data_IF_951247727257
#
_entry.id   IF_951247727257
#
_cell.length_a   1.000
_cell.length_b   1.000
_cell.length_c   1.000
_cell.angle_alpha   90.00
_cell.angle_beta   90.00
_cell.angle_gamma   90.00
#
_symmetry.space_group_name_H-M   'P 1'
#
loop_
_entity.id
_entity.type
_entity.pdbx_description
1 polymer ?
#
# COMPACT_ATOMS: atom_id res chain seq x y z
N UNK A 1 7.52 -17.07 -28.75
CA UNK A 1 8.39 -15.75 -28.50
C UNK A 1 8.74 -15.66 -26.99
N UNK A 2 9.55 -15.34 -26.10
CA UNK A 2 9.79 -15.48 -24.59
C UNK A 2 9.38 -13.96 -24.12
N UNK A 3 8.10 -14.16 -23.91
CA UNK A 3 7.32 -13.29 -22.88
C UNK A 3 7.41 -13.45 -21.87
N UNK A 4 8.55 -12.52 -21.11
CA UNK A 4 8.55 -11.67 -20.31
C UNK A 4 8.06 -10.84 -19.32
N UNK A 5 7.31 -10.50 -18.55
CA UNK A 5 6.40 -9.68 -17.51
C UNK A 5 7.37 -8.36 -18.03
N UNK A 6 6.66 -7.41 -18.02
CA UNK A 6 7.65 -6.13 -17.85
C UNK A 6 7.78 -5.41 -16.38
N UNK A 7 9.09 -5.03 -16.48
CA UNK A 7 9.65 -4.44 -15.15
C UNK A 7 8.71 -3.75 -14.20
N UNK A 8 8.89 -4.15 -12.96
CA UNK A 8 7.99 -3.07 -11.93
C UNK A 8 8.39 -1.79 -11.82
N UNK A 9 7.34 -0.57 -12.20
CA UNK A 9 7.53 0.56 -12.01
C UNK A 9 6.61 1.24 -11.02
N UNK A 10 7.07 2.34 -10.54
CA UNK A 10 6.28 3.07 -9.30
C UNK A 10 6.00 4.29 -9.41
N UNK A 11 4.47 4.91 -9.49
CA UNK A 11 4.24 6.34 -9.53
C UNK A 11 3.83 6.56 -7.79
N UNK A 12 4.44 8.33 -7.70
CA UNK A 12 3.59 8.72 -6.20
C UNK A 12 2.01 8.83 -6.75
N UNK A 13 1.66 8.83 -5.74
CA UNK A 13 0.07 8.63 -5.13
C UNK A 13 -0.29 10.38 -4.54
N UNK A 14 -1.12 10.88 -5.68
CA UNK A 14 -1.23 12.15 -4.94
C UNK A 14 0.47 13.42 -4.89
N UNK A 15 1.09 13.38 -6.09
CA UNK A 15 1.71 14.07 -5.86
C UNK A 15 1.31 15.94 -5.24
N UNK A 16 0.75 15.76 -5.92
CA UNK A 16 0.63 17.73 -5.47
C UNK A 16 0.48 18.06 -3.70
N UNK A 17 -0.43 16.70 -3.20
CA UNK A 17 -0.43 16.95 -1.75
C UNK A 17 1.13 16.79 -0.86
N UNK A 18 1.87 16.08 -1.65
CA UNK A 18 3.30 15.59 -1.29
C UNK A 18 4.26 16.68 -1.48
N UNK A 19 4.16 17.59 -1.92
CA UNK A 19 5.18 18.49 -2.53
C UNK A 19 5.54 18.77 -1.29
N UNK A 20 7.26 19.31 -1.87
CA UNK A 20 8.50 19.99 -1.14
C UNK A 20 9.03 18.58 -0.67
N UNK A 21 10.01 18.54 0.77
CA UNK A 21 10.82 17.82 1.35
C UNK A 21 10.06 16.97 2.67
N UNK A 22 10.23 15.87 2.66
CA UNK A 22 9.46 15.20 3.50
C UNK A 22 9.66 15.59 4.99
N UNK A 23 8.92 15.43 6.02
CA UNK A 23 9.07 15.73 7.38
C UNK A 23 9.86 15.07 8.44
N UNK A 24 10.35 13.57 7.92
CA UNK A 24 11.60 12.69 8.28
C UNK A 24 11.50 11.64 7.08
N UNK A 25 12.84 11.07 7.17
CA UNK A 25 12.91 10.55 6.22
C UNK A 25 12.30 8.85 6.39
N UNK A 26 12.12 8.08 5.60
CA UNK A 26 11.40 6.78 5.32
C UNK A 26 12.89 6.12 5.59
N UNK A 27 12.10 4.67 6.95
CA UNK A 27 13.37 4.20 7.17
C UNK A 27 13.07 2.61 7.16
N UNK A 28 14.19 1.85 6.27
CA UNK A 28 14.08 0.54 5.94
C UNK A 28 14.35 -0.13 7.45
N UNK A 29 13.43 -1.17 7.72
CA UNK A 29 14.11 -1.49 9.14
C UNK A 29 13.64 -3.66 9.16
N UNK A 30 14.64 -4.19 9.52
CA UNK A 30 13.51 -5.68 9.30
C UNK A 30 13.17 -6.21 10.78
N UNK A 31 12.18 -7.06 10.27
CA UNK A 31 11.88 -8.10 11.79
C UNK A 31 13.32 -8.48 12.02
N UNK A 32 13.19 -9.34 13.25
CA UNK A 32 14.19 -10.37 14.00
C UNK A 32 14.18 -11.30 13.34
N UNK A 33 15.02 -12.16 13.32
CA UNK A 33 15.01 -13.63 12.94
C UNK A 33 14.13 -14.47 13.66
N UNK A 34 13.70 -15.44 12.76
CA UNK A 34 14.03 -16.09 11.24
C UNK A 34 13.37 -15.42 10.17
N UNK A 35 12.61 -14.71 10.24
CA UNK A 35 11.39 -13.97 9.05
C UNK A 35 12.38 -12.76 8.22
N UNK A 36 12.71 -12.42 9.37
CA UNK A 36 13.71 -11.11 9.00
C UNK A 36 13.23 -10.38 7.46
N UNK A 37 11.83 -10.22 7.94
CA UNK A 37 10.98 -9.37 6.71
C UNK A 37 11.22 -8.08 7.12
N UNK A 38 11.36 -7.36 5.56
CA UNK A 38 11.80 -5.92 5.19
C UNK A 38 10.14 -5.04 5.52
N UNK A 39 10.49 -4.36 6.62
CA UNK A 39 9.35 -2.93 7.02
C UNK A 39 9.86 -1.79 6.34
N UNK A 40 9.26 -0.68 6.35
CA UNK A 40 8.91 0.64 6.19
C UNK A 40 8.46 1.47 7.33
N UNK A 41 9.35 2.16 7.67
CA UNK A 41 8.70 2.86 8.52
C UNK A 41 8.84 4.40 8.53
N UNK A 42 7.67 5.30 9.08
CA UNK A 42 7.86 6.94 8.17
C UNK A 42 7.58 7.07 6.77
N UNK A 43 6.54 6.28 6.33
CA UNK A 43 6.79 6.25 4.86
C UNK A 43 5.30 7.51 5.00
N UNK A 44 5.90 8.59 3.83
CA UNK A 44 4.86 9.56 4.10
C UNK A 44 4.60 10.57 3.01
N UNK A 45 5.37 9.54 2.05
CA UNK A 45 5.46 9.60 0.17
C UNK A 45 4.40 8.52 -0.17
N UNK A 46 3.35 8.70 -0.18
CA UNK A 46 2.53 7.19 -0.55
C UNK A 46 2.70 6.80 -2.24
N UNK A 47 2.54 5.90 -2.41
CA UNK A 47 3.60 5.35 -4.21
C UNK A 47 2.66 4.04 -4.30
N UNK A 48 2.41 4.31 -5.58
CA UNK A 48 2.07 2.78 -6.36
C UNK A 48 2.91 2.12 -7.00
N UNK A 49 3.20 0.91 -7.16
CA UNK A 49 4.41 0.34 -7.40
C UNK A 49 3.07 -1.17 -8.40
N UNK A 50 3.48 -1.38 -9.74
CA UNK A 50 2.73 -1.83 -10.86
C UNK A 50 3.38 -2.69 -10.87
N UNK A 51 3.03 -4.03 -10.71
CA UNK A 51 3.54 -5.52 -11.53
C UNK A 51 2.62 -6.02 -11.99
N UNK A 52 2.87 -5.33 -13.66
CA UNK A 52 1.87 -5.67 -14.91
C UNK A 52 2.82 -7.53 -15.17
N UNK A 53 1.65 -8.23 -15.35
CA UNK A 53 2.00 -9.38 -15.98
C UNK A 53 2.45 -9.53 -17.79
N UNK A 54 2.63 -10.79 -18.24
CA UNK A 54 3.22 -10.83 -19.15
C UNK A 54 1.71 -10.26 -19.97
N UNK A 55 1.78 -9.28 -20.94
CA UNK A 55 0.70 -9.17 -22.10
C UNK A 55 -0.11 -10.00 -22.62
N UNK A 56 0.72 -11.91 -23.38
CA UNK A 56 0.02 -12.53 -23.17
C UNK A 56 -1.00 -13.89 -22.22
N UNK A 57 -0.71 -12.90 -21.11
CA UNK A 57 -0.91 -13.54 -19.60
C UNK A 57 -2.10 -12.96 -19.50
N UNK A 58 -1.97 -11.50 -19.12
CA UNK A 58 -3.39 -10.78 -18.65
C UNK A 58 -4.34 -11.09 -18.77
N UNK A 59 -5.24 -11.27 -17.83
CA UNK A 59 -7.08 -11.37 -17.67
C UNK A 59 -7.44 -10.22 -17.87
N UNK A 60 -6.74 -9.01 -17.77
CA UNK A 60 -7.80 -7.79 -17.39
C UNK A 60 -8.25 -7.43 -16.27
N UNK A 61 -7.57 -8.01 -15.05
CA UNK A 61 -7.76 -7.83 -14.05
C UNK A 61 -6.92 -6.97 -12.80
N UNK A 62 -7.28 -5.91 -12.10
CA UNK A 62 -6.39 -5.65 -11.59
C UNK A 62 -6.35 -5.67 -9.56
N UNK A 63 -5.35 -5.62 -9.02
CA UNK A 63 -4.96 -5.99 -7.84
C UNK A 63 -4.67 -4.92 -6.59
N UNK A 64 -5.23 -4.08 -5.86
CA UNK A 64 -4.52 -2.92 -5.47
C UNK A 64 -4.44 -4.21 -3.83
N UNK A 65 -2.84 -3.86 -3.42
CA UNK A 65 -2.79 -4.49 -2.43
C UNK A 65 -1.99 -3.40 -1.41
N UNK A 66 -2.82 -3.51 0.06
CA UNK A 66 -2.20 -2.39 0.97
C UNK A 66 -1.70 -3.41 2.26
N UNK A 67 -0.06 -3.27 2.23
CA UNK A 67 0.09 -3.77 3.21
C UNK A 67 -0.52 -3.58 4.58
N UNK A 68 -0.05 -4.59 5.89
CA UNK A 68 0.19 -3.71 6.93
C UNK A 68 1.21 -3.38 8.04
N UNK A 69 0.98 -3.41 9.40
CA UNK A 69 1.82 -3.16 10.18
C UNK A 69 1.31 -1.94 11.31
N UNK A 70 -0.15 -1.31 11.34
CA UNK A 70 -0.51 -0.93 12.84
C UNK A 70 -0.32 0.50 12.39
N UNK A 71 -0.46 0.85 10.96
CA UNK A 71 -0.10 2.41 10.58
C UNK A 71 0.99 2.80 10.82
N UNK A 72 2.11 2.18 11.71
CA UNK A 72 3.40 2.45 12.26
C UNK A 72 4.68 1.86 11.12
N UNK A 73 4.46 1.02 10.66
CA UNK A 73 5.21 0.81 9.46
C UNK A 73 4.16 -0.14 8.53
N UNK A 74 5.03 -0.32 7.52
CA UNK A 74 4.55 -1.53 6.13
C UNK A 74 5.11 -2.69 6.01
N UNK A 75 4.98 -3.80 6.20
CA UNK A 75 5.25 -5.23 5.75
C UNK A 75 5.54 -5.30 4.40
N UNK A 76 5.89 -4.73 4.21
CA UNK A 76 6.02 -4.20 2.35
C UNK A 76 6.57 -5.64 1.73
N UNK A 77 7.41 -6.43 1.85
CA UNK A 77 7.68 -7.71 1.00
C UNK A 77 6.48 -8.35 1.47
N UNK A 78 6.49 -9.12 2.15
CA UNK A 78 5.43 -10.71 2.31
C UNK A 78 4.11 -10.03 1.98
N UNK A 79 3.44 -8.86 2.86
CA UNK A 79 2.25 -8.65 2.20
C UNK A 79 1.94 -7.57 0.82
N UNK A 80 3.07 -7.31 0.87
CA UNK A 80 3.16 -6.73 -0.51
C UNK A 80 3.82 -7.05 -1.96
N UNK A 81 5.17 -6.83 -1.90
CA UNK A 81 5.91 -7.36 -2.69
C UNK A 81 5.78 -8.98 -3.38
N UNK A 82 5.62 -9.93 -2.63
CA UNK A 82 5.67 -11.22 -3.20
C UNK A 82 3.68 -11.62 -3.46
N UNK A 83 3.24 -11.02 -2.60
CA UNK A 83 1.45 -10.91 -2.99
C UNK A 83 1.18 -10.63 -4.72
N UNK A 84 1.83 -9.01 -4.59
CA UNK A 84 1.85 -8.68 -5.87
C UNK A 84 2.59 -9.86 -7.49
N UNK A 85 3.61 -10.29 -7.08
CA UNK A 85 4.14 -11.16 -7.40
C UNK A 85 3.40 -12.76 -8.26
N UNK A 86 2.59 -13.12 -6.78
CA UNK A 86 1.81 -14.03 -6.68
C UNK A 86 0.50 -13.72 -8.36
N UNK A 87 0.03 -12.63 -7.90
CA UNK A 87 -1.23 -12.50 -8.51
C UNK A 87 -0.92 -11.85 -10.55
N UNK A 88 0.37 -11.42 -10.22
CA UNK A 88 1.63 -11.73 -12.03
C UNK A 88 1.54 -12.50 -12.22
N UNK A 89 1.81 -13.54 -11.78
CA UNK A 89 2.15 -14.65 -12.16
C UNK A 89 1.17 -15.37 -12.36
N UNK A 90 -0.43 -15.17 -12.47
CA UNK A 90 -1.83 -15.50 -12.69
C UNK A 90 -2.23 -14.75 -13.62
N UNK A 91 -1.85 -13.41 -14.31
CA UNK A 91 -2.49 -13.03 -15.05
C UNK A 91 -2.97 -11.30 -14.55
N UNK A 92 -2.81 -11.27 -13.40
CA UNK A 92 -3.19 -10.01 -12.62
C UNK A 92 -2.56 -9.05 -12.39
N UNK A 93 -2.63 -7.41 -13.20
CA UNK A 93 -1.89 -6.74 -12.48
C UNK A 93 -2.67 -6.21 -11.24
N UNK A 94 -1.50 -6.68 -10.86
CA UNK A 94 -1.14 -6.61 -9.32
C UNK A 94 -0.49 -4.70 -8.93
N UNK A 95 -0.54 -4.07 -7.76
CA UNK A 95 -0.36 -2.45 -7.70
C UNK A 95 -0.14 -2.88 -5.86
N UNK A 96 1.00 -2.33 -5.63
CA UNK A 96 1.37 -2.53 -4.18
C UNK A 96 1.46 -0.81 -3.96
N UNK A 97 0.16 -0.35 -2.81
CA UNK A 97 -0.07 1.07 -2.29
C UNK A 97 1.22 0.87 -1.32
N UNK A 98 1.96 1.67 -0.68
CA UNK A 98 2.75 2.28 -0.25
C UNK A 98 2.28 3.38 0.32
N UNK A 99 1.50 3.30 1.35
CA UNK A 99 0.44 4.20 1.69
C UNK A 99 1.12 5.03 3.23
N UNK A 100 0.54 6.47 3.38
CA UNK A 100 1.65 7.11 4.57
C UNK A 100 0.90 6.57 5.95
N UNK A 101 1.95 6.33 6.69
CA UNK A 101 2.25 5.64 8.28
C UNK A 101 2.53 7.02 9.04
N UNK A 102 2.16 6.71 10.27
CA UNK A 102 1.87 7.65 11.41
C UNK A 102 3.54 7.97 11.36
N UNK A 103 4.72 9.00 11.49
CA UNK A 103 5.76 9.55 11.38
C UNK A 103 5.94 9.38 13.60
N UNK A 104 7.23 8.64 13.70
CA UNK A 104 8.46 8.41 14.92
C UNK A 104 9.24 8.62 14.82
N UNK A 105 10.41 8.73 15.72
CA UNK A 105 11.23 9.07 16.26
C UNK A 105 12.25 8.15 14.96
N UNK A 106 13.64 8.13 14.29
CA UNK A 106 13.86 7.91 13.89
C UNK A 106 15.14 6.90 14.63
N UNK A 107 15.26 6.75 16.34
CA UNK A 107 15.83 5.73 17.12
C UNK A 107 14.75 5.15 17.27
N UNK A 108 16.03 3.54 17.18
CA UNK A 108 14.68 2.15 17.28
C UNK A 108 14.28 1.28 18.53
N UNK A 109 15.20 2.41 19.73
CA UNK A 109 15.00 2.08 20.93
C UNK A 109 13.83 3.01 21.39
N UNK A 110 13.73 4.26 20.86
CA UNK A 110 12.27 5.32 21.09
C UNK A 110 11.31 5.00 20.33
N UNK A 111 11.08 4.42 19.49
CA UNK A 111 10.32 3.84 18.88
C UNK A 111 9.60 2.13 19.60
N UNK A 112 10.32 1.37 19.52
CA UNK A 112 10.43 0.50 20.53
C UNK A 112 9.50 0.66 21.91
N UNK A 113 10.04 1.65 22.57
CA UNK A 113 9.48 2.26 23.49
C UNK A 113 8.13 2.81 23.03
N UNK A 114 8.14 3.82 22.77
CA UNK A 114 6.86 4.13 21.93
C UNK A 114 5.49 3.11 21.98
N UNK A 115 5.79 2.03 20.90
CA UNK A 115 5.36 0.58 20.49
C UNK A 115 4.41 -0.28 22.13
N UNK A 116 5.53 -0.36 22.85
CA UNK A 116 5.47 -0.77 23.92
C UNK A 116 4.20 -0.28 24.64
N UNK A 117 4.24 1.63 24.79
CA UNK A 117 3.63 2.10 25.22
C UNK A 117 1.88 2.18 24.87
N UNK A 118 2.04 2.43 23.62
CA UNK A 118 0.73 2.24 22.62
C UNK A 118 -0.18 0.77 22.89
N UNK A 119 0.21 0.18 23.42
CA UNK A 119 -0.09 -1.02 23.52
C UNK A 119 -0.85 -1.25 25.05
N UNK A 120 -0.44 -0.14 25.88
CA UNK A 120 -1.10 -0.25 27.64
C UNK A 120 -1.88 0.97 27.46
N UNK A 121 -1.74 1.94 26.71
CA UNK A 121 -2.70 2.99 26.49
C UNK A 121 -3.53 2.86 24.80
N UNK A 122 -4.63 2.59 25.04
CA UNK A 122 -5.91 1.83 24.13
C UNK A 122 -6.32 3.52 23.10
N UNK A 123 -6.74 4.03 24.36
CA UNK A 123 -7.40 5.09 23.51
C UNK A 123 -6.66 6.25 22.96
N UNK A 124 -5.46 6.41 23.18
CA UNK A 124 -4.72 6.80 23.06
C UNK A 124 -4.49 6.53 21.32
N UNK A 125 -3.76 5.19 21.57
CA UNK A 125 -3.69 4.57 20.61
C UNK A 125 -5.18 4.45 19.08
N UNK A 126 -6.15 4.74 19.56
CA UNK A 126 -7.22 4.67 18.54
C UNK A 126 -7.54 5.69 18.10
N UNK A 127 -7.30 6.80 18.87
CA UNK A 127 -7.08 8.35 18.08
C UNK A 127 -6.43 7.96 16.84
N UNK A 128 -5.04 8.19 17.40
CA UNK A 128 -3.94 8.36 16.71
C UNK A 128 -4.22 7.39 14.96
N UNK A 129 -4.40 6.11 15.44
CA UNK A 129 -4.85 5.29 14.27
C UNK A 129 -5.80 5.10 13.69
N UNK A 130 -7.40 5.56 14.04
CA UNK A 130 -8.22 6.53 13.53
C UNK A 130 -7.64 7.36 12.05
N UNK A 131 -7.20 8.29 13.02
CA UNK A 131 -6.57 9.27 11.82
C UNK A 131 -5.74 9.09 10.84
N UNK A 132 -4.86 8.24 11.34
CA UNK A 132 -3.98 7.61 10.34
C UNK A 132 -4.62 6.80 8.99
N UNK A 133 -5.67 5.95 9.58
CA UNK A 133 -6.61 5.08 8.64
C UNK A 133 -7.45 5.98 7.80
N UNK A 134 -7.92 6.68 8.34
CA UNK A 134 -8.41 8.16 7.07
C UNK A 134 -7.39 8.45 5.98
N UNK A 135 -6.04 9.01 6.46
CA UNK A 135 -5.49 9.44 5.50
C UNK A 135 -4.88 8.84 4.18
N UNK A 136 -4.93 7.02 4.93
CA UNK A 136 -4.20 6.19 4.17
C UNK A 136 -5.49 5.77 3.19
N UNK A 137 -6.37 5.96 4.05
CA UNK A 137 -7.53 5.43 2.57
C UNK A 137 -8.07 6.37 1.86
N UNK A 138 -7.63 7.55 2.06
CA UNK A 138 -8.02 9.01 1.04
C UNK A 138 -6.70 7.96 -0.02
N UNK A 139 -5.48 7.84 0.40
CA UNK A 139 -4.66 7.64 -0.30
C UNK A 139 -4.62 6.62 -1.32
N UNK A 140 -5.80 5.21 -0.85
CA UNK A 140 -6.00 4.21 -1.36
C UNK A 140 -6.92 4.30 -2.41
N UNK A 141 -8.24 5.37 -2.36
CA UNK A 141 -8.86 6.16 -3.22
C UNK A 141 -8.61 6.08 -4.44
N UNK A 142 -7.11 7.22 -4.43
CA UNK A 142 -6.52 7.35 -5.60
C UNK A 142 -5.74 6.88 -6.28
N UNK A 143 -4.95 5.31 -5.84
CA UNK A 143 -4.57 4.79 -6.33
C UNK A 143 -5.85 4.07 -7.29
N UNK A 144 -7.09 3.61 -6.94
CA UNK A 144 -7.78 2.65 -7.34
C UNK A 144 -8.52 3.96 -8.69
N UNK A 145 -8.42 5.22 -8.69
CA UNK A 145 -8.64 6.32 -9.40
C UNK A 145 -7.44 5.97 -10.19
N UNK A 146 -6.32 6.08 -10.01
CA UNK A 146 -4.83 6.06 -10.94
C UNK A 146 -5.24 4.70 -11.94
N UNK A 147 -5.12 3.64 -11.54
CA UNK A 147 -5.09 2.10 -11.70
C UNK A 147 -6.23 2.44 -12.90
N UNK A 148 -7.28 3.04 -12.68
CA UNK A 148 -8.26 3.01 -14.48
C UNK A 148 -8.64 4.42 -14.88
N UNK A 149 -7.77 5.46 -14.54
CA UNK A 149 -7.23 6.65 -15.01
C UNK A 149 -5.81 5.59 -16.11
N UNK A 150 -5.34 4.76 -16.15
CA UNK A 150 -4.27 4.23 -16.61
C UNK A 150 -4.68 2.62 -17.51
N UNK A 151 -6.18 2.01 -16.77
CA UNK A 151 -6.13 1.04 -17.01
C UNK A 151 -6.04 0.42 -18.89
N UNK A 152 -6.36 1.41 -19.73
CA UNK A 152 -6.20 0.94 -21.42
C UNK A 152 -3.84 1.18 -21.01
N UNK A 153 -3.08 1.45 -20.60
CA UNK A 153 -2.00 1.84 -20.97
C UNK A 153 -1.38 0.37 -20.06
N UNK A 154 -2.42 -0.34 -18.96
CA UNK A 154 -1.48 -1.17 -17.87
C UNK A 154 -2.46 -2.68 -18.13
N UNK A 155 -3.53 -2.71 -19.43
CA UNK A 155 -3.72 -3.86 -19.97
C UNK A 155 -4.79 -4.40 -18.86
N UNK A 156 -5.86 -3.48 -17.75
CA UNK A 156 -6.53 -3.61 -17.35
C UNK A 156 -7.94 -3.24 -17.49
N UNK A 157 -9.11 -3.72 -16.81
CA UNK A 157 -10.37 -3.49 -17.52
C UNK A 157 -10.56 -2.54 -16.21
N UNK A 158 -11.47 -1.32 -16.38
CA UNK A 158 -11.54 -0.15 -15.81
C UNK A 158 -12.30 -0.86 -14.65
N UNK A 159 -13.42 -1.66 -14.96
CA UNK A 159 -14.58 -2.14 -14.26
C UNK A 159 -14.63 -3.68 -13.09
N UNK A 160 -12.85 -3.58 -13.57
CA UNK A 160 -12.00 -4.86 -12.70
C UNK A 160 -11.46 -4.65 -11.72
N UNK A 161 -11.27 -3.95 -10.82
CA UNK A 161 -10.20 -3.50 -10.09
C UNK A 161 -10.46 -3.52 -9.10
N UNK A 162 -9.85 -4.91 -8.24
CA UNK A 162 -10.16 -5.32 -6.82
C UNK A 162 -9.15 -4.40 -5.68
N UNK A 163 -9.48 -4.97 -4.12
CA UNK A 163 -8.24 -4.14 -3.23
C UNK A 163 -8.25 -5.24 -2.55
N UNK A 164 -7.54 -5.26 -1.54
CA UNK A 164 -7.17 -6.20 -0.62
C UNK A 164 -5.89 -5.29 0.35
N UNK A 165 -6.60 -6.12 1.71
CA UNK A 165 -5.19 -5.37 2.54
C UNK A 165 -5.19 -6.46 3.97
N UNK A 166 -3.91 -6.12 4.74
CA UNK A 166 -4.00 -7.02 5.56
C UNK A 166 -3.88 -6.53 7.04
N UNK A 167 -4.20 -6.07 8.24
CA UNK A 167 -4.03 -5.83 9.38
C UNK A 167 -4.56 -4.32 9.13
N UNK A 168 -3.72 -3.44 9.25
CA UNK A 168 -4.20 -1.78 9.16
C UNK A 168 -4.47 -1.75 7.45
N UNK A 169 -4.00 -2.60 6.64
CA UNK A 169 -4.01 -2.65 5.16
C UNK A 169 -5.37 -2.84 4.97
N UNK A 170 -5.75 -3.48 6.06
CA UNK A 170 -7.29 -4.30 6.16
C UNK A 170 -8.23 -2.80 5.82
N UNK A 171 -8.39 -2.24 7.22
CA UNK A 171 -8.61 -0.97 7.36
C UNK A 171 -8.56 -0.36 6.44
N UNK A 172 -7.82 -0.03 5.33
CA UNK A 172 -7.44 1.33 4.51
C UNK A 172 -8.21 0.35 3.02
N UNK A 173 -8.59 -0.59 3.52
CA UNK A 173 -9.53 -1.47 1.57
C UNK A 173 -10.17 -0.65 1.94
N UNK A 174 -10.75 -1.04 3.41
CA UNK A 174 -12.45 -0.97 3.44
C UNK A 174 -13.08 0.32 3.63
N UNK A 175 -12.13 1.34 3.66
CA UNK A 175 -12.30 3.10 4.23
C UNK A 175 -11.96 3.54 2.29
N UNK A 176 -11.81 2.81 1.70
CA UNK A 176 -11.71 2.71 -0.18
C UNK A 176 -13.24 1.99 -0.21
N UNK A 177 -13.41 1.47 -0.37
CA UNK A 177 -14.46 0.01 -0.20
C UNK A 177 -15.64 0.83 -0.19
N UNK A 178 -15.93 1.35 1.23
CA UNK A 178 -17.03 2.04 1.19
C UNK A 178 -17.44 3.45 0.90
N UNK A 179 -16.39 3.86 -0.03
CA UNK A 179 -16.60 5.24 -1.16
C UNK A 179 -18.37 5.34 -2.01
N UNK A 180 -18.65 6.44 -2.33
CA UNK A 180 -19.82 6.42 -2.49
C UNK A 180 -19.86 6.40 -4.48
N UNK A 181 -18.89 7.19 -4.61
CA UNK A 181 -18.52 7.41 -6.05
C UNK A 181 -17.22 5.88 -6.64
N UNK A 182 -18.19 5.65 -7.70
CA UNK A 182 -17.37 4.43 -8.19
C UNK A 182 -15.90 4.58 -9.00
N UNK A 183 -15.80 5.81 -8.97
CA UNK A 183 -14.47 6.23 -9.42
C UNK A 183 -13.31 5.60 -8.09
N UNK A 184 -13.75 6.06 -7.12
CA UNK A 184 -12.69 5.64 -5.75
C UNK A 184 -13.05 4.27 -5.37
N UNK A 185 -13.67 3.62 -5.57
CA UNK A 185 -14.28 2.60 -5.22
C UNK A 185 -14.11 1.14 -5.49
N UNK A 186 -13.21 0.08 -4.97
CA UNK A 186 -12.97 -0.55 -5.37
C UNK A 186 -13.95 -1.49 -6.09
N UNK A 187 -14.34 -2.69 -7.08
CA UNK A 187 -14.99 -3.47 -7.97
C UNK A 187 -15.32 -4.56 -6.87
N UNK A 188 -14.07 -5.31 -6.29
CA UNK A 188 -14.48 -6.16 -5.47
C UNK A 188 -12.96 -6.44 -4.53
#
# INVERSE_FOLDING_TARGET
MNSSSPQPFTLPIWPERFAGEPSSPEIERFSPPPDSVRLLRNVNRPTLTAYLPAPEQANGTAMIICPGGAFHLLAIDHEGVQVAEWFRARGVAAFVLKYSVIESSPDDAEFDAYMAALLSDVESADKVMRDASRRASEEAKHAVAMVRQHAAEWGVQPDRVGMMGFSAGGQVTVGAALQESAEFRPDF
#
